data_IF_204143506230
#
_entry.id   IF_204143506230
#
_cell.length_a   1.000
_cell.length_b   1.000
_cell.length_c   1.000
_cell.angle_alpha   90.00
_cell.angle_beta   90.00
_cell.angle_gamma   90.00
#
_symmetry.space_group_name_H-M   'P 1'
#
loop_
_entity.id
_entity.type
_entity.pdbx_description
1 polymer ?
#
# COMPACT_ATOMS: atom_id res chain seq x y z
N UNK A 1 -14.47 22.32 21.46
CA UNK A 1 -13.21 23.10 21.88
C UNK A 1 -12.39 21.30 21.98
N UNK A 2 -11.36 21.33 21.28
CA UNK A 2 -10.43 19.95 21.51
C UNK A 2 -10.50 19.44 22.52
N UNK A 3 -10.06 18.40 22.84
CA UNK A 3 -8.67 17.91 23.13
C UNK A 3 -8.75 16.61 22.86
N UNK A 4 -7.47 15.96 22.16
CA UNK A 4 -7.08 14.69 21.31
C UNK A 4 -5.39 14.25 22.31
N UNK A 5 -5.98 13.20 22.55
CA UNK A 5 -4.69 12.68 22.74
C UNK A 5 -5.03 11.14 23.10
N UNK A 6 -4.76 9.84 21.87
CA UNK A 6 -4.92 8.75 22.43
C UNK A 6 -3.68 7.82 21.93
N UNK A 7 -2.77 8.29 23.23
CA UNK A 7 -1.36 7.51 23.23
C UNK A 7 -1.81 5.65 23.24
N UNK A 8 -1.61 4.87 22.09
CA UNK A 8 -1.70 3.60 22.41
C UNK A 8 -0.57 2.62 22.77
N UNK A 9 -0.73 2.51 24.07
CA UNK A 9 0.22 1.57 25.16
C UNK A 9 -0.49 0.37 24.99
N UNK A 10 0.46 -0.14 24.17
CA UNK A 10 0.53 -1.29 23.81
C UNK A 10 1.14 -2.70 24.38
N UNK A 11 0.42 -3.11 25.36
CA UNK A 11 0.52 -3.93 26.61
C UNK A 11 0.64 -5.78 26.05
N UNK A 12 1.66 -5.82 25.99
CA UNK A 12 1.94 -7.39 25.44
C UNK A 12 3.05 -7.82 26.33
N UNK A 13 2.06 -8.92 26.91
CA UNK A 13 2.69 -9.86 28.44
C UNK A 13 3.50 -11.05 27.55
N UNK A 14 4.78 -11.43 28.12
CA UNK A 14 5.03 -12.80 28.03
C UNK A 14 5.66 -12.92 29.58
N UNK A 15 4.98 -14.22 30.16
CA UNK A 15 5.59 -14.14 31.67
C UNK A 15 6.65 -15.83 31.52
N UNK A 16 8.09 -15.96 31.54
CA UNK A 16 9.21 -16.60 31.94
C UNK A 16 9.75 -15.75 32.92
N UNK A 17 9.30 -16.62 34.58
CA UNK A 17 10.47 -16.78 35.44
C UNK A 17 11.55 -17.94 35.47
N UNK A 18 12.82 -17.40 35.52
CA UNK A 18 13.75 -18.13 35.38
C UNK A 18 15.19 -17.12 36.28
N UNK A 19 15.36 -17.43 37.22
CA UNK A 19 17.13 -16.73 37.67
C UNK A 19 17.53 -16.42 38.49
N UNK A 20 17.19 -16.04 39.79
CA UNK A 20 18.02 -15.37 40.57
C UNK A 20 19.35 -15.39 40.20
N UNK A 21 19.78 -13.91 40.02
CA UNK A 21 21.40 -12.83 39.77
C UNK A 21 21.26 -11.78 39.81
N UNK A 22 20.75 -11.08 39.71
CA UNK A 22 20.30 -9.38 40.17
C UNK A 22 19.64 -8.74 41.22
N UNK A 23 18.83 -9.51 41.76
CA UNK A 23 18.09 -8.71 43.19
C UNK A 23 18.55 -7.13 43.59
N UNK A 24 19.13 -6.75 42.70
CA UNK A 24 19.82 -4.94 43.31
C UNK A 24 20.33 -4.49 42.18
N UNK A 25 19.87 -4.30 41.19
CA UNK A 25 20.04 -3.51 39.88
C UNK A 25 18.65 -2.58 39.44
N UNK A 26 18.37 -1.75 39.68
CA UNK A 26 17.12 -0.91 39.50
C UNK A 26 17.20 -0.59 38.18
N UNK A 27 18.48 -0.99 37.00
CA UNK A 27 18.74 -0.76 35.44
C UNK A 27 18.83 -2.35 34.98
N UNK A 28 17.82 -2.61 33.81
CA UNK A 28 17.93 -3.61 32.86
C UNK A 28 19.05 -3.88 32.14
N UNK A 29 20.06 -4.73 32.04
CA UNK A 29 21.38 -4.40 30.91
C UNK A 29 20.57 -4.35 29.47
N UNK A 30 21.31 -4.06 28.54
CA UNK A 30 20.68 -3.33 27.46
C UNK A 30 20.75 -4.75 26.36
N UNK A 31 22.07 -5.70 26.59
CA UNK A 31 22.69 -6.66 26.16
C UNK A 31 21.78 -8.14 26.77
N UNK A 32 20.50 -8.08 27.82
CA UNK A 32 19.58 -8.77 28.74
C UNK A 32 18.50 -9.55 27.67
N UNK A 33 18.51 -10.87 27.22
CA UNK A 33 17.81 -11.35 26.02
C UNK A 33 16.70 -11.05 26.58
N UNK A 34 16.00 -10.98 27.50
CA UNK A 34 14.84 -10.57 27.43
C UNK A 34 13.95 -9.01 26.98
N UNK A 35 15.40 -8.24 27.02
CA UNK A 35 15.05 -6.79 26.59
C UNK A 35 15.22 -6.99 25.27
N UNK A 36 16.30 -7.92 24.61
CA UNK A 36 16.20 -7.50 22.84
C UNK A 36 14.94 -8.39 22.19
N UNK A 37 14.53 -9.26 23.09
CA UNK A 37 13.00 -9.96 22.77
C UNK A 37 12.07 -8.87 22.84
N UNK A 38 12.05 -8.07 23.73
CA UNK A 38 11.14 -7.28 23.87
C UNK A 38 11.34 -6.31 23.04
N UNK A 39 12.36 -5.67 22.58
CA UNK A 39 12.45 -4.32 21.58
C UNK A 39 11.92 -5.72 20.07
N UNK A 40 12.27 -6.60 19.68
CA UNK A 40 12.16 -7.09 18.81
C UNK A 40 10.60 -6.74 18.69
N UNK A 41 9.89 -7.25 19.76
CA UNK A 41 8.27 -7.27 19.86
C UNK A 41 7.68 -5.95 19.48
N UNK A 42 8.01 -4.70 20.22
CA UNK A 42 7.84 -3.49 19.79
C UNK A 42 8.07 -2.97 18.56
N UNK A 43 9.22 -3.24 17.76
CA UNK A 43 9.42 -3.55 16.44
C UNK A 43 8.50 -3.73 15.34
N UNK A 44 7.57 -5.14 15.82
CA UNK A 44 7.05 -5.68 14.87
C UNK A 44 5.36 -5.46 15.30
N UNK A 45 4.83 -5.45 16.62
CA UNK A 45 4.10 -4.31 16.77
C UNK A 45 3.59 -2.82 16.37
N UNK A 46 4.90 -2.15 16.53
CA UNK A 46 4.58 -1.17 16.15
C UNK A 46 4.78 -1.22 14.64
N UNK A 47 5.10 -1.69 13.55
CA UNK A 47 5.01 -1.78 12.44
C UNK A 47 3.48 -2.36 11.78
N UNK A 48 2.86 -3.48 12.74
CA UNK A 48 1.64 -4.00 12.43
C UNK A 48 0.91 -3.37 12.80
N UNK A 49 0.69 -2.39 13.78
CA UNK A 49 0.14 -1.17 14.15
C UNK A 49 0.10 0.13 12.94
N UNK A 50 1.04 0.27 12.41
CA UNK A 50 1.45 1.43 11.43
C UNK A 50 0.09 0.63 10.23
N UNK A 51 0.68 -0.35 9.54
CA UNK A 51 -0.49 -1.45 8.23
C UNK A 51 -1.56 -1.49 9.07
N UNK A 52 -1.89 -1.50 10.07
CA UNK A 52 -3.46 -1.42 10.32
C UNK A 52 -3.94 -0.06 10.08
N UNK A 53 -3.40 0.57 10.44
CA UNK A 53 -3.55 2.44 10.48
C UNK A 53 -4.07 2.70 9.01
N UNK A 54 -2.69 2.29 8.04
CA UNK A 54 -2.72 2.37 6.44
C UNK A 54 -3.89 1.99 5.88
N UNK A 55 -3.97 0.86 6.26
CA UNK A 55 -5.44 0.14 5.73
C UNK A 55 -6.69 0.63 6.52
N UNK A 56 -6.42 1.00 7.42
CA UNK A 56 -7.99 1.68 7.88
C UNK A 56 -8.16 3.23 7.05
N UNK A 57 -7.12 3.78 6.73
CA UNK A 57 -7.19 5.04 6.27
C UNK A 57 -7.56 4.76 4.43
N UNK A 58 -7.06 3.93 3.91
CA UNK A 58 -6.75 3.37 2.73
C UNK A 58 -8.63 2.87 2.38
N UNK A 59 -9.36 2.18 3.17
CA UNK A 59 -10.47 1.61 3.33
C UNK A 59 -11.34 3.56 3.54
N UNK A 60 -11.17 3.81 3.96
CA UNK A 60 -11.97 4.82 4.75
C UNK A 60 -11.79 5.99 3.00
N UNK A 61 -11.23 5.98 2.72
CA UNK A 61 -11.18 6.96 1.80
C UNK A 61 -11.36 6.10 0.53
N UNK A 62 -12.28 4.99 0.32
CA UNK A 62 -12.55 4.41 -0.88
C UNK A 62 -11.49 3.82 -1.90
N UNK A 63 -10.50 3.87 -1.33
CA UNK A 63 -9.18 3.44 -2.07
C UNK A 63 -9.58 1.68 -2.66
N UNK A 64 -9.41 1.14 -1.31
CA UNK A 64 -10.02 -0.25 -1.56
C UNK A 64 -10.98 -0.60 -0.40
N UNK A 65 -11.81 -1.83 -1.19
CA UNK A 65 -13.57 -2.12 -0.71
C UNK A 65 -13.28 -3.04 0.45
N UNK A 66 -12.15 -4.27 0.23
CA UNK A 66 -12.32 -4.95 1.62
C UNK A 66 -10.96 -5.45 1.63
N UNK A 67 -10.23 -5.37 2.68
CA UNK A 67 -8.95 -6.60 2.79
C UNK A 67 -8.65 -6.52 4.32
N UNK A 68 -8.52 -7.74 4.04
CA UNK A 68 -8.26 -8.36 5.41
C UNK A 68 -7.37 -7.82 6.40
N UNK A 69 -7.48 -7.56 7.79
CA UNK A 69 -6.31 -6.92 8.45
C UNK A 69 -5.27 -8.02 8.76
N UNK A 70 -6.26 -9.38 8.86
CA UNK A 70 -4.88 -10.39 9.22
C UNK A 70 -3.96 -10.35 8.49
N UNK A 71 -3.88 -10.85 7.24
CA UNK A 71 -3.27 -10.87 6.34
C UNK A 71 -1.81 -9.39 6.01
N UNK A 72 -2.25 -8.21 6.44
CA UNK A 72 -1.39 -7.35 6.56
C UNK A 72 -0.43 -7.99 7.99
N UNK A 73 -1.17 -8.21 9.17
CA UNK A 73 -0.16 -8.33 10.49
C UNK A 73 0.52 -9.61 10.30
N UNK A 74 0.08 -10.90 8.91
CA UNK A 74 0.95 -11.69 8.72
C UNK A 74 2.21 -11.56 7.83
N UNK A 75 2.05 -10.29 6.74
CA UNK A 75 3.02 -9.78 5.95
C UNK A 75 4.18 -8.84 7.13
N UNK A 76 3.73 -8.16 8.30
CA UNK A 76 4.78 -7.75 9.25
C UNK A 76 5.41 -8.56 10.30
N UNK A 77 5.17 -9.93 10.11
CA UNK A 77 5.73 -11.22 10.52
C UNK A 77 6.54 -11.23 9.63
N UNK A 78 6.56 -11.38 8.34
CA UNK A 78 7.88 -12.06 7.58
C UNK A 78 9.22 -10.77 7.38
N UNK A 79 8.86 -9.63 8.45
CA UNK A 79 10.34 -8.78 8.15
C UNK A 79 11.13 -9.07 9.44
N UNK A 80 12.03 -9.90 9.07
CA UNK A 80 13.76 -10.33 10.42
C UNK A 80 14.10 -9.73 10.74
N UNK A 81 13.87 -9.07 11.95
CA UNK A 81 14.76 -8.22 13.08
C UNK A 81 15.64 -8.55 13.41
N UNK A 82 17.39 -8.63 13.29
CA UNK A 82 18.46 -9.00 14.01
C UNK A 82 18.77 -7.93 14.73
N UNK A 83 19.28 -8.00 15.45
CA UNK A 83 20.10 -7.45 16.24
C UNK A 83 21.47 -7.67 17.16
N UNK A 84 22.48 -6.50 16.63
CA UNK A 84 24.00 -7.39 17.15
C UNK A 84 24.41 -6.36 18.38
N UNK A 85 25.50 -6.04 18.91
CA UNK A 85 26.33 -5.39 19.51
C UNK A 85 25.72 -4.38 20.21
N UNK A 86 24.94 -4.68 21.21
CA UNK A 86 23.77 -3.89 22.28
C UNK A 86 25.44 -3.34 22.93
N UNK A 87 24.84 -1.66 23.74
CA UNK A 87 25.35 -0.93 24.19
C UNK A 87 24.83 -0.09 25.17
N UNK A 88 25.23 0.25 26.49
CA UNK A 88 24.44 0.88 27.34
C UNK A 88 25.09 2.23 27.33
N UNK A 89 24.41 3.05 26.55
CA UNK A 89 24.65 4.69 26.25
C UNK A 89 25.01 6.01 27.80
N UNK A 90 23.64 5.45 28.26
CA UNK A 90 23.55 6.15 29.47
C UNK A 90 22.42 5.26 30.54
N UNK A 91 22.80 5.50 31.95
CA UNK A 91 22.28 5.26 33.36
C UNK A 91 21.62 6.40 33.97
N UNK A 92 20.01 6.39 34.21
CA UNK A 92 19.98 7.45 34.95
C UNK A 92 20.10 7.58 36.23
N UNK A 93 20.73 8.63 37.14
CA UNK A 93 20.80 8.27 38.28
C UNK A 93 19.56 8.22 39.21
N UNK A 94 18.85 9.29 38.76
CA UNK A 94 17.72 9.54 39.28
C UNK A 94 16.45 8.95 39.30
N UNK A 95 16.49 8.13 37.61
CA UNK A 95 15.28 7.14 37.68
C UNK A 95 15.72 5.60 37.34
N UNK A 96 15.18 4.49 36.98
CA UNK A 96 15.25 2.68 36.75
C UNK A 96 15.36 2.66 34.85
N UNK A 97 15.11 4.29 34.69
CA UNK A 97 15.82 4.55 33.06
C UNK A 97 17.18 3.93 32.94
N UNK A 98 17.20 3.01 31.56
CA UNK A 98 18.66 2.80 31.05
C UNK A 98 18.23 3.50 29.25
N UNK A 99 19.37 4.15 28.78
CA UNK A 99 19.65 4.23 27.83
C UNK A 99 20.50 3.23 26.82
N UNK A 100 20.21 2.51 25.59
CA UNK A 100 20.88 1.86 25.13
C UNK A 100 20.62 2.33 23.47
N UNK A 101 22.20 1.43 22.74
CA UNK A 101 22.02 1.52 21.36
C UNK A 101 22.25 -0.07 21.14
N UNK A 102 21.92 -0.65 20.02
CA UNK A 102 21.90 -1.85 19.46
C UNK A 102 22.19 -1.64 17.73
N UNK A 103 22.88 -2.21 16.83
CA UNK A 103 22.45 -2.42 15.46
C UNK A 103 21.66 -3.54 15.37
N UNK A 104 20.83 -2.90 14.27
CA UNK A 104 19.53 -3.49 14.13
C UNK A 104 19.45 -3.60 12.73
N UNK A 105 19.15 -4.60 11.89
CA UNK A 105 18.97 -5.22 10.45
C UNK A 105 17.98 -5.55 10.66
N UNK A 106 16.97 -5.22 9.53
CA UNK A 106 15.37 -5.57 9.50
C UNK A 106 15.87 -6.02 8.05
N UNK A 107 15.81 -7.26 7.35
CA UNK A 107 15.60 -7.81 6.55
C UNK A 107 14.02 -7.90 6.12
N UNK A 108 13.52 -7.61 4.06
CA UNK A 108 12.46 -7.40 3.82
C UNK A 108 12.89 -8.69 2.89
N UNK A 109 11.86 -9.96 2.77
CA UNK A 109 11.93 -10.46 1.62
C UNK A 109 11.68 -10.12 0.06
N UNK A 110 12.46 -11.10 -0.72
CA UNK A 110 12.48 -10.22 -2.07
C UNK A 110 10.94 -10.28 -2.64
N UNK A 111 11.04 -11.21 -2.37
CA UNK A 111 9.24 -11.47 -3.61
C UNK A 111 8.24 -10.10 -2.65
N UNK A 112 8.84 -9.95 -1.41
CA UNK A 112 7.81 -8.46 -0.90
C UNK A 112 8.28 -6.99 -1.65
N UNK A 113 9.13 -7.43 -1.76
CA UNK A 113 10.07 -6.02 -2.57
C UNK A 113 9.75 -6.08 -4.24
N UNK A 114 9.90 -7.16 -4.80
CA UNK A 114 9.29 -6.84 -6.01
C UNK A 114 8.23 -7.00 -6.22
N UNK A 115 7.38 -7.30 -5.47
CA UNK A 115 5.30 -6.86 -5.46
C UNK A 115 5.59 -5.79 -4.99
N UNK A 116 5.80 -5.09 -4.71
CA UNK A 116 5.97 -3.63 -3.85
C UNK A 116 6.32 -2.61 -5.26
N UNK A 117 7.41 -2.76 -6.10
CA UNK A 117 7.74 -2.56 -6.83
C UNK A 117 7.11 -2.63 -8.40
N UNK A 118 6.13 -3.93 -8.50
CA UNK A 118 5.37 -3.78 -9.49
C UNK A 118 4.36 -2.94 -9.38
N UNK A 119 3.73 -3.19 -8.01
CA UNK A 119 2.89 -2.27 -7.59
C UNK A 119 2.72 -1.19 -7.65
N UNK A 120 4.18 -0.25 -7.35
CA UNK A 120 3.86 0.96 -7.26
C UNK A 120 4.44 1.75 -9.11
N UNK A 121 4.74 0.80 -9.84
CA UNK A 121 5.77 0.93 -11.06
C UNK A 121 4.15 1.38 -11.68
N UNK A 122 2.94 0.65 -11.34
CA UNK A 122 1.64 0.21 -12.08
C UNK A 122 0.32 1.94 -11.45
N UNK A 123 0.86 2.65 -10.58
CA UNK A 123 0.75 3.85 -9.89
C UNK A 123 1.38 5.14 -9.95
N UNK A 124 2.47 5.19 -10.92
CA UNK A 124 3.55 5.91 -11.26
C UNK A 124 4.04 6.35 -9.76
N UNK A 125 4.23 5.20 -8.70
CA UNK A 125 5.38 5.71 -7.65
C UNK A 125 6.40 5.08 -7.77
N UNK A 126 7.67 5.90 -6.94
CA UNK A 126 8.89 5.68 -7.14
C UNK A 126 9.09 4.08 -6.52
N UNK A 127 10.33 3.29 -6.86
CA UNK A 127 10.80 2.16 -6.32
C UNK A 127 10.96 2.48 -4.99
N UNK A 128 11.49 0.86 -4.54
CA UNK A 128 11.24 0.89 -2.70
C UNK A 128 12.72 1.36 -2.52
N UNK A 129 14.01 1.16 -3.92
CA UNK A 129 14.78 1.89 -3.01
C UNK A 129 14.98 2.98 -3.17
N UNK A 130 14.34 3.88 -3.67
CA UNK A 130 14.11 5.22 -4.37
C UNK A 130 13.66 6.14 -3.15
N UNK A 131 12.29 5.22 -2.87
CA UNK A 131 11.71 5.47 -1.25
C UNK A 131 12.95 5.71 -0.11
N UNK A 132 12.79 4.36 -0.36
CA UNK A 132 14.27 4.35 1.01
C UNK A 132 15.42 5.53 0.89
N UNK A 133 15.73 6.12 -0.23
CA UNK A 133 16.71 7.05 -0.56
C UNK A 133 16.12 8.50 -0.11
N UNK A 134 15.01 8.80 0.12
CA UNK A 134 14.01 10.00 0.04
C UNK A 134 13.80 9.71 1.82
N UNK A 135 13.66 8.95 2.08
CA UNK A 135 13.57 8.92 3.77
C UNK A 135 14.46 9.04 4.26
N UNK A 136 15.92 8.82 3.51
CA UNK A 136 17.00 9.11 4.66
C UNK A 136 16.85 7.35 4.92
N UNK A 137 16.78 6.07 4.87
CA UNK A 137 16.92 5.10 5.38
C UNK A 137 17.83 4.31 4.76
N UNK A 138 19.15 3.97 5.55
CA UNK A 138 20.28 3.03 4.75
C UNK A 138 19.54 1.32 4.40
N UNK A 139 19.10 1.66 3.44
CA UNK A 139 19.01 0.37 2.78
C UNK A 139 19.63 -0.28 1.45
N UNK A 140 20.13 -1.69 1.73
CA UNK A 140 20.82 -2.19 0.91
C UNK A 140 20.62 -3.88 0.62
N UNK A 141 20.14 -4.28 -0.45
CA UNK A 141 20.27 -6.04 -0.51
C UNK A 141 18.94 -6.48 0.32
N UNK A 142 17.75 -5.72 0.05
CA UNK A 142 16.22 -5.80 0.74
C UNK A 142 16.82 -5.51 2.20
N UNK A 143 18.06 -5.32 2.63
CA UNK A 143 18.46 -5.12 4.07
C UNK A 143 17.75 -4.01 4.70
N UNK A 144 17.68 -2.93 6.15
CA UNK A 144 17.61 -1.94 6.39
C UNK A 144 18.62 -2.09 7.49
N UNK A 145 19.53 -0.97 7.48
CA UNK A 145 20.19 -1.09 8.66
C UNK A 145 20.25 0.54 9.40
N UNK A 146 20.38 -0.23 10.70
CA UNK A 146 19.82 1.17 11.88
C UNK A 146 20.80 1.29 13.24
N UNK A 147 21.47 1.79 13.60
CA UNK A 147 21.45 1.81 14.90
C UNK A 147 20.56 2.02 15.72
N UNK A 148 19.85 1.17 16.12
CA UNK A 148 18.38 1.73 17.03
C UNK A 148 18.75 2.42 18.61
N UNK A 149 18.48 3.29 18.61
CA UNK A 149 18.60 4.11 19.87
C UNK A 149 17.00 3.71 20.80
N UNK A 150 17.16 2.88 22.16
CA UNK A 150 15.48 2.60 22.93
C UNK A 150 16.14 2.66 24.70
N UNK A 151 15.05 3.08 25.39
CA UNK A 151 15.38 3.14 26.52
C UNK A 151 14.43 1.85 27.13
N UNK A 152 15.11 1.31 28.18
CA UNK A 152 14.51 0.11 29.03
C UNK A 152 14.38 0.73 30.06
N UNK A 153 12.89 0.89 30.79
CA UNK A 153 12.39 1.08 32.32
C UNK A 153 11.56 -0.32 32.72
N UNK A 154 12.24 -0.85 34.19
CA UNK A 154 11.18 -1.37 34.72
C UNK A 154 10.06 -0.41 35.43
N UNK A 155 8.71 -1.51 35.63
CA UNK A 155 7.61 -0.58 36.14
C UNK A 155 8.35 -0.60 37.77
N UNK A 156 7.23 -0.12 38.28
CA UNK A 156 7.31 0.72 39.81
C UNK A 156 7.74 -0.98 40.59
N UNK A 157 6.69 -1.51 40.26
CA UNK A 157 6.42 -3.22 41.01
C UNK A 157 7.25 -4.47 40.89
N UNK A 158 8.45 -3.92 39.48
CA UNK A 158 9.64 -4.53 39.21
C UNK A 158 9.24 -5.61 38.77
N UNK A 159 7.84 -6.09 38.02
CA UNK A 159 6.73 -7.22 37.14
C UNK A 159 7.35 -7.27 35.94
N UNK A 160 7.76 -6.08 35.67
CA UNK A 160 7.64 -6.36 34.08
C UNK A 160 8.53 -4.90 33.64
N UNK A 161 9.33 -4.78 32.41
CA UNK A 161 9.99 -3.90 31.82
C UNK A 161 9.42 -2.97 30.49
N UNK A 162 9.41 -2.18 30.45
CA UNK A 162 9.02 -1.38 28.79
C UNK A 162 10.26 -1.03 28.15
N UNK A 163 10.08 -1.18 27.21
CA UNK A 163 11.13 -0.84 25.81
C UNK A 163 10.46 0.67 25.45
N UNK A 164 11.01 1.65 24.98
CA UNK A 164 10.91 2.42 24.59
C UNK A 164 11.83 3.27 23.26
N UNK A 165 11.59 3.00 21.96
CA UNK A 165 12.31 3.32 20.69
C UNK A 165 12.63 4.82 20.20
N UNK A 166 13.25 4.97 19.81
CA UNK A 166 13.60 6.66 19.69
C UNK A 166 14.02 7.05 18.67
N UNK A 167 14.50 6.40 17.52
CA UNK A 167 14.50 7.05 16.18
C UNK A 167 13.89 5.91 14.63
N UNK A 168 13.70 5.31 15.17
CA UNK A 168 12.70 4.12 14.05
C UNK A 168 11.56 4.79 13.26
N UNK A 169 11.01 6.04 13.33
CA UNK A 169 9.84 6.11 12.40
C UNK A 169 10.24 6.58 10.93
N UNK A 170 11.63 6.84 10.23
CA UNK A 170 11.57 6.80 8.87
C UNK A 170 12.16 5.28 8.63
N UNK A 171 12.65 4.50 9.16
CA UNK A 171 12.27 2.93 8.85
C UNK A 171 11.15 1.86 9.41
N UNK A 172 10.17 2.64 9.95
CA UNK A 172 8.76 1.89 10.46
C UNK A 172 7.84 3.14 8.96
N UNK A 173 7.82 4.10 8.91
CA UNK A 173 7.60 3.88 6.89
C UNK A 173 7.72 3.44 6.11
N UNK A 174 9.15 3.38 5.89
CA UNK A 174 9.70 2.46 4.76
C UNK A 174 8.64 1.53 4.85
N UNK A 175 9.23 0.38 6.28
CA UNK A 175 8.87 -0.79 5.89
C UNK A 175 7.01 -1.02 5.57
N UNK A 176 6.49 -0.05 6.66
CA UNK A 176 4.85 -0.23 6.50
C UNK A 176 4.71 -0.05 4.89
N UNK A 177 4.72 1.39 4.32
CA UNK A 177 4.28 1.80 2.66
C UNK A 177 4.83 0.41 1.88
N UNK A 178 6.18 -0.21 2.04
CA UNK A 178 6.55 -1.34 1.16
C UNK A 178 5.91 -2.31 1.33
N UNK A 179 5.23 -3.24 2.62
CA UNK A 179 4.90 -4.07 3.05
C UNK A 179 2.96 -3.94 2.32
N UNK A 180 2.70 -2.24 2.58
CA UNK A 180 1.27 -2.10 1.93
C UNK A 180 1.11 -2.17 0.00
N UNK A 181 2.01 -1.49 -0.31
CA UNK A 181 2.10 -1.62 -1.78
C UNK A 181 1.81 -3.49 -2.21
N UNK A 182 3.13 -4.13 -2.02
CA UNK A 182 2.58 -5.14 -1.83
C UNK A 182 1.47 -6.30 -1.92
N UNK A 183 1.12 -5.63 -1.17
CA UNK A 183 -0.41 -6.19 -0.60
C UNK A 183 -1.30 -5.41 -1.22
N UNK A 184 -0.96 -4.31 -1.64
CA UNK A 184 -2.20 -3.86 -2.66
C UNK A 184 -2.09 -4.26 -4.09
N UNK A 185 -1.14 -4.71 -4.10
CA UNK A 185 -1.14 -5.45 -6.21
C UNK A 185 -2.21 -6.03 -6.62
N UNK A 186 -2.76 -6.79 -6.24
CA UNK A 186 -3.85 -7.29 -6.20
C UNK A 186 -5.11 -6.56 -6.72
N UNK A 187 -5.26 -5.59 -5.84
CA UNK A 187 -6.39 -4.61 -5.90
C UNK A 187 -5.95 -3.40 -7.18
N UNK A 188 -4.55 -3.10 -7.22
CA UNK A 188 -4.36 -2.24 -8.44
C UNK A 188 -4.58 -2.73 -9.13
N UNK A 189 -4.34 -4.42 -9.42
CA UNK A 189 -4.09 -4.76 -11.08
C UNK A 189 -5.46 -4.87 -11.05
N UNK A 190 -6.48 -5.44 -10.08
CA UNK A 190 -7.83 -5.64 -10.65
C UNK A 190 -8.79 -4.05 -11.23
N UNK A 191 -8.00 -3.10 -10.87
CA UNK A 191 -8.40 -1.45 -11.12
C UNK A 191 -8.43 -1.43 -11.99
N UNK A 192 -6.62 -1.50 -12.75
CA UNK A 192 -6.50 -1.24 -14.26
C UNK A 192 -7.05 -2.09 -15.08
N UNK A 193 -7.33 -3.45 -14.68
CA UNK A 193 -8.43 -4.11 -15.50
C UNK A 193 -9.72 -3.81 -15.70
N UNK A 194 -9.88 -3.34 -14.78
CA UNK A 194 -11.42 -3.14 -15.20
C UNK A 194 -11.71 -1.79 -15.32
N UNK A 195 -10.52 -0.53 -15.64
CA UNK A 195 -10.43 0.63 -16.55
C UNK A 195 -10.34 -0.03 -17.57
N UNK A 196 -9.58 -0.61 -18.35
CA UNK A 196 -9.31 -1.67 -19.61
C UNK A 196 -9.90 -2.15 -20.25
N UNK A 197 -11.19 -2.95 -20.28
CA UNK A 197 -12.79 -3.48 -20.34
C UNK A 197 -13.59 -2.29 -20.72
N UNK A 198 -13.81 -1.29 -19.18
CA UNK A 198 -14.57 -0.30 -19.35
C UNK A 198 -14.06 0.77 -20.53
N UNK A 199 -12.27 0.90 -21.27
CA UNK A 199 -12.58 1.17 -22.29
C UNK A 199 -12.79 0.88 -23.36
N UNK A 200 -12.11 -0.57 -23.53
CA UNK A 200 -12.77 -1.43 -24.47
C UNK A 200 -14.12 -1.24 -24.98
N UNK A 201 -15.01 -1.12 -24.10
CA UNK A 201 -16.47 -1.50 -24.15
C UNK A 201 -16.97 0.27 -24.56
N UNK A 202 -16.34 1.16 -24.35
CA UNK A 202 -16.49 2.88 -24.77
C UNK A 202 -15.87 2.41 -26.46
N UNK A 203 -15.06 2.08 -26.82
CA UNK A 203 -14.55 1.89 -28.29
C UNK A 203 -15.63 1.05 -28.85
N UNK A 204 -16.06 -0.42 -28.53
CA UNK A 204 -16.73 -1.21 -29.04
C UNK A 204 -18.44 -0.26 -29.20
N UNK A 205 -18.72 0.54 -28.29
CA UNK A 205 -19.72 1.51 -28.27
C UNK A 205 -20.05 2.21 -29.39
N UNK A 206 -18.89 2.98 -29.36
CA UNK A 206 -18.64 4.10 -30.66
C UNK A 206 -18.67 3.38 -31.51
N UNK A 207 -18.09 2.23 -32.25
CA UNK A 207 -17.98 1.66 -33.45
C UNK A 207 -19.05 1.12 -33.64
N UNK A 208 -19.49 0.55 -32.95
CA UNK A 208 -21.35 0.20 -33.13
C UNK A 208 -22.59 1.66 -33.46
N UNK A 209 -22.01 2.44 -32.51
CA UNK A 209 -23.10 3.94 -33.50
C UNK A 209 -22.43 4.15 -34.68
N UNK A 210 -21.15 4.33 -34.78
CA UNK A 210 -20.50 4.85 -36.09
C UNK A 210 -20.84 4.02 -37.28
N UNK A 211 -21.04 2.49 -36.94
CA UNK A 211 -21.24 1.79 -37.80
C UNK A 211 -23.11 1.85 -38.37
N UNK A 212 -23.75 2.17 -37.46
CA UNK A 212 -24.98 2.73 -37.54
C UNK A 212 -25.91 3.50 -38.04
N UNK A 213 -24.77 5.20 -37.77
CA UNK A 213 -24.62 5.95 -38.58
C UNK A 213 -24.23 5.88 -40.21
N UNK A 214 -23.50 5.20 -40.21
CA UNK A 214 -23.00 4.77 -41.86
C UNK A 214 -24.15 3.87 -42.93
N UNK A 215 -24.94 3.51 -41.81
CA UNK A 215 -26.12 2.25 -42.19
C UNK A 215 -27.31 3.16 -42.20
N UNK A 216 -27.50 4.54 -41.50
CA UNK A 216 -28.44 5.24 -41.84
C UNK A 216 -28.42 5.80 -43.03
N UNK A 217 -27.11 6.71 -43.43
CA UNK A 217 -26.34 7.50 -44.50
C UNK A 217 -26.87 6.81 -45.61
N UNK A 218 -26.17 5.76 -45.61
CA UNK A 218 -26.64 5.01 -47.18
C UNK A 218 -28.07 4.11 -47.49
N UNK A 219 -28.68 4.52 -46.43
CA UNK A 219 -30.11 4.00 -46.59
C UNK A 219 -31.45 5.27 -46.83
N UNK A 220 -30.29 6.77 -46.53
CA UNK A 220 -31.17 7.93 -46.91
C UNK A 220 -30.64 8.13 -48.74
N UNK A 221 -29.35 7.74 -49.06
CA UNK A 221 -28.73 8.05 -50.10
C UNK A 221 -29.45 7.18 -51.12
N UNK A 222 -29.82 5.94 -50.71
CA UNK A 222 -30.73 5.11 -51.61
C UNK A 222 -32.05 5.57 -51.79
N UNK A 223 -32.41 5.89 -51.16
CA UNK A 223 -33.92 6.21 -50.80
C UNK A 223 -33.91 7.99 -51.55
N UNK A 224 -32.99 8.55 -51.64
CA UNK A 224 -33.37 9.73 -52.54
C UNK A 224 -32.91 9.32 -54.38
N UNK A 225 -32.07 8.12 -54.24
CA UNK A 225 -32.09 7.45 -55.51
C UNK A 225 -32.93 6.89 -56.18
N UNK A 226 -33.99 6.09 -55.44
CA UNK A 226 -34.89 5.68 -55.60
C UNK A 226 -36.09 6.67 -56.32
N UNK A 227 -36.19 7.79 -55.56
CA UNK A 227 -37.32 8.63 -55.46
C UNK A 227 -36.91 9.39 -56.80
N UNK A 228 -35.79 9.64 -57.42
CA UNK A 228 -35.21 10.48 -58.28
C UNK A 228 -35.82 9.82 -59.69
N UNK A 229 -35.60 8.28 -59.60
CA UNK A 229 -35.66 7.29 -60.52
C UNK A 229 -37.12 7.26 -60.81
N UNK A 230 -38.06 7.50 -60.07
CA UNK A 230 -39.40 7.41 -60.16
C UNK A 230 -39.66 8.90 -60.88
N UNK A 231 -39.25 10.21 -59.95
CA UNK A 231 -39.69 11.52 -61.17
C UNK A 231 -39.31 11.13 -62.89
N UNK A 232 -37.71 10.81 -62.89
CA UNK A 232 -37.48 10.47 -64.15
C UNK A 232 -38.25 9.81 -65.05
N UNK A 233 -38.98 8.63 -64.14
CA UNK A 233 -39.64 7.57 -64.85
C UNK A 233 -41.09 8.43 -65.43
N UNK A 234 -41.66 9.00 -64.25
CA UNK A 234 -42.59 9.86 -64.77
C UNK A 234 -42.43 10.69 -65.48
N UNK A 235 -41.14 11.66 -65.59
CA UNK A 235 -41.27 12.57 -66.82
C UNK A 235 -41.51 11.70 -68.38
N UNK A 236 -40.56 10.29 -68.20
CA UNK A 236 -40.42 9.78 -69.92
C UNK A 236 -41.42 9.69 -70.08
N UNK A 237 -42.42 9.08 -69.18
CA UNK A 237 -43.95 8.38 -69.42
C UNK A 237 -45.29 9.77 -70.06
N UNK A 238 -44.47 11.00 -69.36
CA UNK A 238 -45.46 11.93 -69.86
C UNK A 238 -45.01 12.72 -71.34
N UNK A 239 -43.89 12.35 -71.54
CA UNK A 239 -43.10 12.95 -72.38
C UNK A 239 -43.19 12.00 -73.33
N UNK A 240 -43.98 10.72 -73.50
CA UNK A 240 -44.28 9.56 -73.98
C UNK A 240 -45.97 9.71 -74.30
N UNK A 241 -46.67 10.33 -73.36
CA UNK A 241 -47.77 10.80 -73.60
C UNK A 241 -48.50 11.99 -74.67
N UNK A 242 -47.26 13.03 -74.18
CA UNK A 242 -47.44 14.40 -74.98
C UNK A 242 -46.93 14.27 -77.06
N UNK A 243 -46.53 13.46 -77.27
CA UNK A 243 -46.50 13.15 -78.29
C UNK A 243 -47.54 12.72 -79.54
N UNK A 244 -48.51 12.47 -78.68
CA UNK A 244 -49.98 11.79 -79.26
C UNK A 244 -50.80 13.39 -79.54
N UNK A 245 -50.49 14.61 -78.87
CA UNK A 245 -51.34 15.40 -79.65
C UNK A 245 -50.58 16.69 -80.36
N UNK A 246 -49.80 16.64 -81.29
CA UNK A 246 -49.37 17.85 -82.65
C UNK A 246 -49.57 16.63 -83.87
N UNK A 247 -50.64 17.31 -84.31
CA UNK A 247 -51.16 16.97 -85.90
C UNK A 247 -50.34 17.01 -87.05
#
# INVERSE_FOLDING_TARGET
MKLNNKTFVVLASVLALTGCNNLFSKHVKCDDEAATSLVTKVLQDDLAQSLEHELKQLIKNGAIKDLDPAKLKLSAQNIQFSMVDSRTDFIDPNSPKTTCTIDLTATIPAELVKKSDEARAKVDAVSVEQHANNLGVNYENNKVYLTLEYVLQPTDKGDKVLALLKNTSNVQTFLSETLTYAFLKPQIEKNQIKSLEASKAAIQRNDANNAIYDANNEAIVAADAATEAEQAAQEATVAAEGDYESY
#
